data_IF_531462315820
#
_entry.id   IF_531462315820
#
_cell.length_a   1.000
_cell.length_b   1.000
_cell.length_c   1.000
_cell.angle_alpha   90.00
_cell.angle_beta   90.00
_cell.angle_gamma   90.00
#
_symmetry.space_group_name_H-M   'P 1'
#
loop_
_entity.id
_entity.type
_entity.pdbx_description
1 polymer ?
#
# COMPACT_ATOMS: atom_id res chain seq x y z
N UNK A 1 -18.92 13.71 -3.86
CA UNK A 1 -18.35 12.69 -2.83
C UNK A 1 -17.52 13.57 -2.30
N UNK A 2 -16.37 14.35 -2.72
CA UNK A 2 -15.06 15.39 -2.15
C UNK A 2 -16.26 16.29 -1.20
N UNK A 3 -16.76 17.14 -2.21
CA UNK A 3 -17.29 17.83 -1.32
C UNK A 3 -18.58 17.91 -0.12
N UNK A 4 -18.71 16.38 0.27
CA UNK A 4 -19.07 16.22 1.75
C UNK A 4 -18.05 15.43 2.63
N UNK A 5 -17.19 15.17 1.72
CA UNK A 5 -16.02 14.81 3.28
C UNK A 5 -15.59 16.16 3.37
N UNK A 6 -15.12 17.15 2.32
CA UNK A 6 -14.39 18.83 3.22
C UNK A 6 -15.73 19.00 4.29
N UNK A 7 -17.31 19.32 3.56
CA UNK A 7 -17.68 20.00 4.72
C UNK A 7 -18.01 19.08 6.01
N UNK A 8 -17.54 17.97 6.07
CA UNK A 8 -17.56 17.34 7.41
C UNK A 8 -16.45 17.08 8.22
N UNK A 9 -14.91 17.35 7.49
CA UNK A 9 -13.94 18.28 8.06
C UNK A 9 -13.51 19.23 8.25
N UNK A 10 -14.78 20.28 8.10
CA UNK A 10 -14.51 21.55 8.75
C UNK A 10 -15.43 21.59 10.35
N UNK A 11 -16.29 20.37 10.29
CA UNK A 11 -16.59 20.53 11.51
C UNK A 11 -15.61 19.55 12.11
N UNK A 12 -14.85 18.85 12.12
CA UNK A 12 -14.07 17.78 12.69
C UNK A 12 -12.87 19.23 13.37
N UNK A 13 -12.47 20.24 12.47
CA UNK A 13 -11.64 20.71 13.18
C UNK A 13 -11.97 22.25 13.46
N UNK A 14 -13.21 22.55 14.07
CA UNK A 14 -13.41 23.53 14.82
C UNK A 14 -13.17 22.80 16.15
N UNK A 15 -13.55 21.42 16.51
CA UNK A 15 -12.63 21.33 17.65
C UNK A 15 -11.53 21.07 18.08
N UNK A 16 -10.36 21.32 16.58
CA UNK A 16 -8.95 21.56 17.00
C UNK A 16 -8.73 22.55 17.66
N UNK A 17 -7.56 22.60 18.67
CA UNK A 17 -6.91 23.70 19.65
C UNK A 17 -6.67 24.76 18.80
N UNK A 18 -7.73 26.23 19.35
CA UNK A 18 -7.50 27.60 18.18
C UNK A 18 -5.74 27.87 18.54
N UNK A 19 -5.43 28.93 17.14
CA UNK A 19 -3.79 29.06 17.30
C UNK A 19 -3.21 28.84 15.76
N UNK A 20 -2.31 29.92 15.82
CA UNK A 20 -1.53 29.76 14.22
C UNK A 20 -0.54 28.78 13.94
N UNK A 21 -0.15 27.62 13.60
CA UNK A 21 1.06 26.64 13.31
C UNK A 21 1.99 27.29 12.62
N UNK A 22 3.31 27.77 13.25
CA UNK A 22 4.29 27.81 12.71
C UNK A 22 5.51 26.96 12.34
N UNK A 23 5.93 26.94 11.56
CA UNK A 23 7.57 26.03 11.40
C UNK A 23 8.43 25.15 12.51
N UNK A 24 8.52 26.31 13.32
CA UNK A 24 8.99 26.52 14.62
C UNK A 24 8.33 25.89 15.39
N UNK A 25 6.69 25.59 15.62
CA UNK A 25 5.99 24.39 16.56
C UNK A 25 5.97 23.10 16.11
N UNK A 26 6.15 23.60 14.77
CA UNK A 26 6.08 21.45 13.71
C UNK A 26 7.82 20.85 13.95
N UNK A 27 8.24 21.85 14.10
CA UNK A 27 9.92 21.22 14.51
C UNK A 27 10.47 20.51 15.76
N UNK A 28 9.59 21.71 16.93
CA UNK A 28 9.45 21.69 17.91
C UNK A 28 8.72 20.33 18.48
N UNK A 29 7.32 20.10 17.31
CA UNK A 29 6.68 18.89 17.97
C UNK A 29 7.10 17.60 17.60
N UNK A 30 7.98 17.89 16.58
CA UNK A 30 8.65 16.42 15.87
C UNK A 30 10.14 16.55 16.31
N UNK A 31 10.76 17.41 16.88
CA UNK A 31 12.04 17.06 17.59
C UNK A 31 11.32 16.34 19.46
N UNK A 32 10.45 16.72 19.97
CA UNK A 32 9.83 16.35 21.28
C UNK A 32 9.52 14.38 21.17
N UNK A 33 8.94 14.13 19.63
CA UNK A 33 8.83 13.24 19.82
C UNK A 33 10.00 11.96 19.85
N UNK A 34 11.57 12.37 19.20
CA UNK A 34 12.59 11.56 20.12
C UNK A 34 12.73 10.56 18.83
N UNK A 35 11.93 10.31 17.91
CA UNK A 35 12.17 8.78 16.85
C UNK A 35 12.11 9.40 15.40
N UNK A 36 12.86 10.20 14.86
CA UNK A 36 12.78 11.23 13.34
C UNK A 36 12.53 9.52 12.24
N UNK A 37 11.73 9.33 11.78
CA UNK A 37 11.91 8.61 10.37
C UNK A 37 11.43 9.11 9.23
N UNK A 38 13.03 8.91 8.48
CA UNK A 38 12.96 10.20 7.02
C UNK A 38 11.85 9.56 6.14
N UNK A 39 10.81 9.73 5.69
CA UNK A 39 9.70 9.64 4.95
C UNK A 39 10.59 9.24 3.74
N UNK A 40 11.68 10.51 3.34
CA UNK A 40 11.71 10.74 1.93
C UNK A 40 12.99 9.90 1.45
N UNK A 41 13.78 9.62 1.89
CA UNK A 41 15.15 8.94 2.64
C UNK A 41 14.86 7.63 2.46
N UNK A 42 13.98 6.81 3.13
CA UNK A 42 13.15 5.41 3.10
C UNK A 42 12.60 4.93 1.28
N UNK A 43 11.65 6.18 1.00
CA UNK A 43 11.63 5.41 -0.20
C UNK A 43 12.38 5.81 -1.04
N UNK A 44 13.88 6.73 -0.64
CA UNK A 44 15.08 6.17 -2.12
C UNK A 44 15.67 5.16 -1.82
N UNK A 45 15.56 4.36 -0.71
CA UNK A 45 15.49 3.42 -0.17
C UNK A 45 14.99 2.08 0.19
N UNK A 46 14.30 1.29 -0.65
CA UNK A 46 13.40 0.22 -0.27
C UNK A 46 14.07 -1.03 0.62
N UNK A 47 13.10 -1.11 1.35
CA UNK A 47 13.89 -2.04 2.74
C UNK A 47 13.67 -3.90 1.90
N UNK A 48 12.99 -4.13 0.78
CA UNK A 48 13.08 -5.35 0.20
C UNK A 48 12.89 -5.21 -1.26
N UNK A 49 13.72 -5.98 -1.97
CA UNK A 49 13.74 -5.35 -3.77
C UNK A 49 13.88 -4.05 -3.73
N UNK A 50 13.34 -3.40 -4.71
CA UNK A 50 13.66 -2.08 -5.75
C UNK A 50 12.53 -1.61 -5.58
N UNK A 51 11.72 -1.80 -5.21
CA UNK A 51 10.16 -0.83 -5.23
C UNK A 51 10.06 -0.28 -4.03
N UNK A 52 10.17 0.73 -3.92
CA UNK A 52 9.18 1.46 -2.81
C UNK A 52 8.12 1.92 -2.78
N UNK A 53 7.58 0.51 -1.53
CA UNK A 53 6.51 0.38 -1.47
C UNK A 53 5.66 1.67 -0.02
N UNK A 54 4.94 2.06 0.13
CA UNK A 54 4.16 2.93 0.93
C UNK A 54 2.75 2.12 0.93
N UNK A 55 2.50 0.85 1.75
CA UNK A 55 1.52 -0.32 2.02
C UNK A 55 0.36 0.83 2.77
N UNK A 56 -0.78 0.69 2.16
CA UNK A 56 -1.93 1.05 2.92
C UNK A 56 -2.74 0.18 3.96
N UNK A 57 -2.77 0.97 5.07
CA UNK A 57 -3.38 0.18 6.12
C UNK A 57 -5.18 0.98 6.28
N UNK A 58 -6.16 0.13 5.49
CA UNK A 58 -7.45 0.83 5.19
C UNK A 58 -8.61 -0.15 5.59
N UNK A 59 -9.64 0.51 6.18
CA UNK A 59 -10.76 -0.69 6.63
C UNK A 59 -11.62 -0.63 5.93
N UNK A 60 -12.19 0.76 4.81
CA UNK A 60 -13.02 0.58 4.55
C UNK A 60 -12.89 1.95 3.60
N UNK A 61 -13.78 2.21 2.25
CA UNK A 61 -13.94 3.54 1.62
C UNK A 61 -15.15 3.67 1.00
N UNK A 62 -15.19 4.80 0.54
CA UNK A 62 -16.68 5.20 -0.16
C UNK A 62 -16.93 4.57 -1.38
N UNK A 63 -16.10 3.77 -2.12
CA UNK A 63 -16.35 3.18 -3.15
C UNK A 63 -16.24 1.59 -3.19
N UNK A 64 -15.93 1.36 -2.20
CA UNK A 64 -15.68 -0.42 -1.66
C UNK A 64 -16.45 -0.74 -0.41
N UNK A 65 -16.82 0.37 0.15
CA UNK A 65 -17.70 -0.07 1.24
C UNK A 65 -16.38 -0.81 2.43
N UNK A 66 -16.63 -1.46 3.30
CA UNK A 66 -15.73 -2.25 4.19
C UNK A 66 -14.97 -2.94 3.36
N UNK A 67 -13.56 -2.74 3.28
CA UNK A 67 -12.51 -4.07 2.57
C UNK A 67 -12.60 -4.85 3.65
N UNK A 68 -12.27 -4.71 4.99
CA UNK A 68 -11.82 -5.60 6.15
C UNK A 68 -12.60 -5.62 7.10
N UNK A 69 -13.25 -6.43 7.48
CA UNK A 69 -14.20 -6.76 8.48
C UNK A 69 -13.74 -6.76 9.74
N UNK A 70 -12.70 -7.41 9.96
CA UNK A 70 -11.47 -7.86 10.81
C UNK A 70 -10.68 -7.39 10.83
N UNK A 71 -10.59 -6.10 11.49
CA UNK A 71 -9.63 -4.91 11.11
C UNK A 71 -8.87 -4.60 12.43
N UNK A 72 -7.35 -5.61 12.49
CA UNK A 72 -6.75 -5.16 13.36
C UNK A 72 -5.64 -4.21 12.63
N UNK A 73 -5.36 -2.76 12.93
CA UNK A 73 -4.44 -2.19 12.22
C UNK A 73 -3.00 -2.03 12.58
N UNK A 74 -2.78 -2.94 13.63
CA UNK A 74 -1.19 -3.12 14.40
C UNK A 74 -1.04 -4.25 13.38
N UNK A 75 -1.45 -5.33 13.77
CA UNK A 75 -1.39 -6.27 13.20
C UNK A 75 -0.87 -6.41 11.56
N UNK A 76 -1.48 -5.65 10.96
CA UNK A 76 -1.53 -5.19 9.10
C UNK A 76 -0.31 -4.59 8.60
N UNK A 77 -0.42 -3.56 9.80
CA UNK A 77 1.08 -2.81 9.91
C UNK A 77 2.78 -3.52 9.86
N UNK A 78 2.31 -4.59 11.15
CA UNK A 78 3.56 -5.47 11.33
C UNK A 78 3.69 -6.42 10.11
N UNK A 79 2.49 -6.80 9.67
CA UNK A 79 2.24 -7.86 8.81
C UNK A 79 3.34 -7.01 7.00
N UNK A 80 3.21 -5.89 6.83
CA UNK A 80 3.29 -4.89 5.74
C UNK A 80 4.84 -4.82 5.99
N UNK A 81 5.24 -4.56 7.36
CA UNK A 81 6.76 -4.26 7.93
C UNK A 81 7.50 -5.54 7.41
N UNK A 82 7.17 -6.28 8.04
CA UNK A 82 7.36 -8.04 7.55
C UNK A 82 7.98 -7.94 5.97
N UNK A 83 6.76 -8.03 5.66
CA UNK A 83 6.75 -7.54 4.34
C UNK A 83 7.59 -7.62 2.85
N UNK A 84 7.98 -5.86 3.51
CA UNK A 84 9.40 -5.15 3.30
C UNK A 84 8.38 -4.01 2.56
N UNK A 85 7.39 -3.25 3.17
CA UNK A 85 6.84 -2.41 3.23
C UNK A 85 8.00 -1.04 3.21
N UNK A 86 8.14 0.29 2.96
CA UNK A 86 9.50 0.97 2.76
C UNK A 86 8.89 2.48 3.47
N UNK A 87 7.07 2.20 3.76
CA UNK A 87 6.75 3.11 4.33
C UNK A 87 4.78 2.73 4.31
N UNK A 88 4.41 2.99 5.40
CA UNK A 88 3.16 3.01 5.19
C UNK A 88 2.22 4.27 5.10
N UNK A 89 0.82 4.15 4.52
CA UNK A 89 -0.02 5.00 4.38
C UNK A 89 -1.15 4.48 5.65
N UNK A 90 -1.89 5.80 6.87
CA UNK A 90 -2.81 5.34 7.95
C UNK A 90 -4.09 6.11 7.18
N UNK A 91 -5.04 5.13 7.21
CA UNK A 91 -6.01 6.33 7.12
C UNK A 91 -6.65 6.81 8.42
N UNK A 92 -6.48 8.29 8.55
CA UNK A 92 -6.95 8.77 10.22
C UNK A 92 -8.72 8.94 9.79
N UNK A 93 -9.72 8.97 8.65
CA UNK A 93 -10.25 10.23 8.88
C UNK A 93 -11.74 8.72 9.00
N UNK A 94 -12.47 9.20 9.88
CA UNK A 94 -13.43 8.08 10.72
C UNK A 94 -14.78 7.83 9.88
N UNK A 95 -15.29 9.03 9.17
CA UNK A 95 -15.95 8.76 8.68
C UNK A 95 -16.62 8.56 7.62
N UNK A 96 -15.78 8.51 6.15
CA UNK A 96 -15.91 7.46 5.05
C UNK A 96 -14.71 6.53 4.96
N UNK A 97 -13.52 6.43 5.59
CA UNK A 97 -12.60 5.13 5.58
C UNK A 97 -12.86 4.19 7.38
N UNK A 98 -13.50 4.91 7.96
CA UNK A 98 -13.56 3.51 8.99
C UNK A 98 -12.46 4.22 9.80
N UNK A 99 -11.23 4.87 9.71
CA UNK A 99 -10.02 4.89 9.89
C UNK A 99 -9.59 5.70 11.00
N UNK A 100 -8.78 6.30 11.78
CA UNK A 100 -8.76 6.94 13.57
C UNK A 100 -7.41 6.84 13.89
N UNK A 101 -6.87 8.26 14.49
CA UNK A 101 -6.26 8.36 14.70
C UNK A 101 -4.60 7.51 16.09
N UNK A 102 -5.79 6.92 16.50
CA UNK A 102 -5.56 6.44 17.68
C UNK A 102 -4.74 4.86 16.74
N UNK A 103 -5.21 4.44 15.39
CA UNK A 103 -4.44 3.81 14.57
C UNK A 103 -2.89 4.06 14.03
N UNK A 104 -3.05 5.28 13.76
CA UNK A 104 -2.08 5.82 13.47
C UNK A 104 -0.80 5.74 14.37
N UNK A 105 -1.20 6.27 15.83
CA UNK A 105 -0.42 6.04 16.87
C UNK A 105 -0.36 4.90 17.36
N UNK A 106 -1.38 4.00 17.32
CA UNK A 106 -0.59 2.36 18.06
C UNK A 106 0.10 1.47 16.53
N UNK A 107 0.05 1.92 15.64
CA UNK A 107 1.14 1.66 14.90
C UNK A 107 2.01 1.84 14.56
N UNK A 108 2.33 3.33 14.91
CA UNK A 108 3.87 4.06 15.37
C UNK A 108 4.32 3.10 16.75
N UNK A 109 3.80 2.72 17.59
CA UNK A 109 4.23 2.50 18.67
C UNK A 109 5.12 0.58 17.56
N UNK A 110 4.37 0.15 17.27
CA UNK A 110 4.83 -0.74 16.82
C UNK A 110 5.56 -1.65 15.83
N UNK A 111 6.00 -0.55 14.55
CA UNK A 111 6.40 -0.69 13.58
C UNK A 111 7.74 0.82 13.83
N UNK A 112 8.76 0.16 13.11
CA UNK A 112 9.75 0.99 12.73
C UNK A 112 9.88 2.00 11.49
N UNK A 113 8.22 1.84 10.28
CA UNK A 113 8.82 2.43 9.30
C UNK A 113 7.85 3.93 9.24
N UNK A 114 8.12 5.00 8.37
CA UNK A 114 7.85 5.84 8.28
C UNK A 114 6.26 5.95 8.27
N UNK A 115 5.50 6.60 8.60
CA UNK A 115 4.08 7.05 8.50
C UNK A 115 3.97 8.06 7.29
N UNK A 116 2.65 8.17 7.02
CA UNK A 116 1.81 8.77 5.99
C UNK A 116 0.32 8.75 7.13
N UNK A 117 -0.09 9.88 7.25
CA UNK A 117 -1.65 10.19 7.46
C UNK A 117 -2.12 10.52 6.26
N UNK A 118 -2.79 9.48 5.92
CA UNK A 118 -3.63 9.90 4.79
C UNK A 118 -5.13 10.37 5.26
N UNK A 119 -5.57 11.72 4.80
CA UNK A 119 -6.34 12.50 5.71
C UNK A 119 -6.98 13.46 4.84
N UNK A 120 -8.08 13.99 5.15
CA UNK A 120 -8.35 15.69 4.01
C UNK A 120 -7.98 16.30 4.83
N UNK A 121 -6.70 16.87 4.91
CA UNK A 121 -6.36 18.05 5.35
C UNK A 121 -6.22 19.66 4.59
N UNK A 122 -7.24 20.33 5.34
CA UNK A 122 -8.04 21.36 5.07
C UNK A 122 -7.75 22.51 6.11
N UNK A 123 -6.88 22.32 7.23
CA UNK A 123 -6.27 23.51 8.11
C UNK A 123 -5.28 22.97 8.66
N UNK A 124 -4.51 24.46 8.99
CA UNK A 124 -2.89 23.81 9.26
C UNK A 124 -2.89 22.78 10.60
N UNK A 125 -3.58 23.19 11.00
CA UNK A 125 -3.84 22.92 13.06
C UNK A 125 -3.69 21.26 12.53
N UNK A 126 -4.68 20.46 11.47
CA UNK A 126 -4.16 19.21 11.29
C UNK A 126 -2.83 18.82 10.83
N UNK A 127 -1.74 19.77 10.57
CA UNK A 127 -0.69 19.61 10.23
C UNK A 127 -0.15 19.12 11.31
N UNK A 128 -0.06 20.19 12.44
CA UNK A 128 0.49 19.83 13.78
C UNK A 128 -0.24 18.62 14.70
N UNK A 129 -1.35 18.66 14.29
CA UNK A 129 -2.07 17.22 14.85
C UNK A 129 -1.91 15.54 14.25
N UNK A 130 -0.97 15.76 13.08
CA UNK A 130 -0.69 14.68 12.41
C UNK A 130 0.61 14.72 12.99
N UNK A 131 1.67 15.19 13.22
CA UNK A 131 2.65 15.17 14.16
C UNK A 131 2.85 14.68 15.81
N UNK A 132 1.66 14.99 16.48
CA UNK A 132 1.63 14.97 17.82
C UNK A 132 1.16 13.39 17.76
N UNK A 133 0.17 12.48 16.28
CA UNK A 133 0.22 11.65 16.42
C UNK A 133 0.43 10.83 15.41
N UNK A 134 1.98 10.84 15.76
CA UNK A 134 3.53 10.22 15.28
C UNK A 134 3.56 10.01 13.61
N UNK A 135 2.81 10.82 12.65
CA UNK A 135 3.20 11.46 11.39
C UNK A 135 3.99 11.59 10.91
N UNK A 136 4.87 10.79 10.04
CA UNK A 136 6.23 11.20 9.10
C UNK A 136 5.90 11.69 7.75
N UNK A 137 5.08 11.74 7.27
CA UNK A 137 4.10 12.74 5.62
C UNK A 137 3.12 12.62 6.25
N UNK A 138 2.31 14.23 5.40
CA UNK A 138 1.30 14.63 5.29
C UNK A 138 0.55 13.81 3.87
N UNK A 139 -0.36 14.02 3.70
CA UNK A 139 -1.13 14.03 2.57
C UNK A 139 -1.94 15.66 2.07
N UNK A 140 -1.56 16.26 1.00
CA UNK A 140 -2.38 17.44 0.67
C UNK A 140 -2.63 17.12 -0.92
N UNK A 141 -4.13 17.56 -0.96
CA UNK A 141 -4.58 17.41 -2.11
C UNK A 141 -4.96 18.86 -2.44
N UNK A 142 -4.78 18.51 -3.92
CA UNK A 142 -4.62 19.94 -5.28
C UNK A 142 -6.52 19.78 -5.09
N UNK A 143 -7.11 18.95 -5.56
CA UNK A 143 -8.40 18.88 -5.45
C UNK A 143 -9.62 19.76 -4.47
N UNK A 144 -9.12 20.16 -3.36
CA UNK A 144 -9.85 20.63 -2.31
C UNK A 144 -9.31 21.92 -1.55
N UNK A 145 -8.16 21.94 -1.76
CA UNK A 145 -7.27 23.09 -1.85
C UNK A 145 -7.36 24.35 -2.54
N UNK A 146 -7.03 25.47 -2.68
CA UNK A 146 -6.58 26.49 -3.01
C UNK A 146 -5.21 26.87 -3.36
N UNK A 147 -4.67 27.31 -4.17
CA UNK A 147 -3.23 27.79 -4.60
C UNK A 147 -2.57 28.17 -3.20
N UNK A 148 -2.97 29.13 -2.62
CA UNK A 148 -2.69 30.03 -1.17
C UNK A 148 -2.62 28.93 -0.01
N UNK A 149 -3.29 27.79 0.10
CA UNK A 149 -3.62 26.87 1.19
C UNK A 149 -2.33 25.86 0.66
N UNK A 150 -2.88 25.64 -0.80
CA UNK A 150 -1.80 24.75 -1.08
C UNK A 150 -0.23 24.73 -0.55
N UNK A 151 0.11 25.61 -1.04
CA UNK A 151 1.55 26.62 -1.03
C UNK A 151 1.92 26.72 0.70
N UNK A 152 1.39 26.96 1.18
CA UNK A 152 1.50 28.08 2.90
C UNK A 152 1.08 26.25 3.21
N UNK A 153 0.71 25.40 3.57
CA UNK A 153 0.74 23.98 3.82
C UNK A 153 1.79 23.18 3.49
N UNK A 154 1.93 23.56 2.15
CA UNK A 154 3.29 22.46 1.78
C UNK A 154 5.01 23.42 2.42
N UNK A 155 4.72 24.60 2.20
CA UNK A 155 5.80 25.19 3.11
C UNK A 155 6.01 25.03 4.65
N UNK A 156 4.69 25.24 5.18
CA UNK A 156 4.77 24.82 6.75
C UNK A 156 5.69 23.35 7.22
N UNK A 157 4.94 22.26 6.62
CA UNK A 157 5.57 20.97 6.35
C UNK A 157 6.68 20.98 6.13
N UNK A 158 7.42 21.16 4.78
CA UNK A 158 8.74 21.40 4.46
C UNK A 158 9.60 21.58 5.10
N UNK A 159 9.31 23.40 5.65
CA UNK A 159 10.31 23.94 6.65
C UNK A 159 10.65 23.14 7.82
N UNK A 160 9.27 22.30 7.82
CA UNK A 160 9.72 21.39 9.64
C UNK A 160 10.27 20.49 9.23
N UNK A 161 10.83 19.92 8.25
CA UNK A 161 11.32 18.97 8.00
C UNK A 161 10.26 17.45 7.31
N UNK A 162 8.79 17.53 7.57
CA UNK A 162 7.62 16.79 7.62
C UNK A 162 7.74 16.57 5.85
N UNK A 163 7.42 15.44 5.96
CA UNK A 163 7.26 15.40 4.15
C UNK A 163 5.80 15.32 3.68
N UNK A 164 5.50 15.33 2.32
CA UNK A 164 4.39 16.03 2.05
C UNK A 164 4.23 14.82 0.97
N UNK A 165 3.33 14.49 0.29
CA UNK A 165 2.21 13.85 -0.60
C UNK A 165 1.39 14.62 -1.24
N UNK A 166 1.85 15.15 -2.27
CA UNK A 166 0.66 15.72 -2.93
C UNK A 166 -0.46 15.23 -4.48
N UNK A 167 -1.23 14.92 -4.01
CA UNK A 167 -2.12 14.02 -4.88
C UNK A 167 -3.69 15.14 -5.93
N UNK A 168 -2.88 14.33 -6.71
CA UNK A 168 -3.90 15.62 -8.39
C UNK A 168 -3.76 14.13 -9.08
N UNK A 169 -5.45 14.83 -9.84
CA UNK A 169 -6.10 14.17 -10.51
C UNK A 169 -5.97 14.53 -11.99
N UNK A 170 -5.96 15.31 -12.25
CA UNK A 170 -6.10 16.02 -13.49
C UNK A 170 -4.47 17.22 -14.24
N UNK A 171 -4.45 17.75 -15.39
CA UNK A 171 -3.82 18.46 -15.59
C UNK A 171 -3.35 20.11 -14.22
N UNK A 172 -4.17 20.54 -13.93
CA UNK A 172 -4.45 21.70 -13.43
C UNK A 172 -4.01 21.86 -12.14
N UNK A 173 -4.43 20.33 -11.91
CA UNK A 173 -3.73 20.28 -10.29
C UNK A 173 -2.37 19.39 -10.22
N UNK A 174 -1.42 18.81 -11.59
CA UNK A 174 -0.04 18.49 -11.78
C UNK A 174 0.42 19.78 -12.09
N UNK A 175 0.21 20.89 -12.73
CA UNK A 175 0.96 22.46 -12.78
C UNK A 175 1.41 22.97 -11.26
N UNK A 176 0.20 22.77 -10.99
CA UNK A 176 -0.08 23.31 -9.39
C UNK A 176 0.87 22.40 -8.43
N UNK A 177 0.81 21.44 -8.64
CA UNK A 177 2.28 20.61 -7.64
C UNK A 177 3.32 20.75 -8.13
N UNK A 178 3.69 20.89 -9.78
CA UNK A 178 4.65 21.26 -9.91
C UNK A 178 5.67 22.62 -9.73
N UNK A 179 4.93 23.34 -9.49
CA UNK A 179 5.05 25.18 -9.34
C UNK A 179 5.57 25.02 -7.50
N UNK A 180 5.18 24.18 -6.98
CA UNK A 180 5.40 24.00 -5.39
C UNK A 180 6.69 23.31 -5.52
N UNK A 181 7.49 22.73 -5.94
CA UNK A 181 8.74 21.77 -6.01
C UNK A 181 8.73 20.49 -5.62
N UNK A 182 6.96 19.65 -4.95
CA UNK A 182 6.94 18.75 -4.73
C UNK A 182 7.35 17.71 -5.20
N UNK A 183 8.15 17.37 -4.06
CA UNK A 183 9.10 15.95 -4.70
C UNK A 183 8.44 14.67 -4.77
N UNK A 184 7.29 14.38 -4.44
CA UNK A 184 6.15 13.58 -4.44
C UNK A 184 4.95 13.90 -4.94
N UNK A 185 4.36 13.79 -6.02
CA UNK A 185 3.25 13.62 -6.75
C UNK A 185 2.44 12.70 -7.14
N UNK A 186 1.35 12.29 -7.00
CA UNK A 186 0.29 11.49 -7.56
C UNK A 186 0.21 10.21 -6.83
N UNK A 187 -0.62 9.40 -7.23
CA UNK A 187 -0.62 7.86 -6.96
C UNK A 187 -1.27 6.92 -8.37
N UNK A 188 -0.78 5.83 -8.66
CA UNK A 188 -0.61 4.87 -9.72
C UNK A 188 -1.21 3.49 -9.27
N UNK A 189 -2.46 3.27 -9.31
CA UNK A 189 -2.70 1.10 -9.09
C UNK A 189 -1.91 0.60 -9.79
N UNK A 190 -0.83 0.05 -8.97
CA UNK A 190 -0.16 -0.74 -9.61
C UNK A 190 -0.40 -2.38 -9.55
N UNK A 191 -1.59 -2.47 -8.70
CA UNK A 191 -2.39 -3.88 -8.78
C UNK A 191 -2.95 -4.22 -9.95
N UNK A 192 -2.36 -5.56 -10.44
CA UNK A 192 -2.95 -6.22 -11.54
C UNK A 192 -2.44 -5.28 -13.23
N UNK A 193 -1.37 -4.49 -13.06
CA UNK A 193 -0.90 -3.71 -13.89
C UNK A 193 1.37 -4.50 -13.95
N UNK A 194 1.50 -4.91 -14.88
CA UNK A 194 2.98 -4.20 -15.39
C UNK A 194 3.59 -3.92 -14.95
N UNK A 195 4.99 -3.23 -15.17
CA UNK A 195 5.86 -2.30 -14.32
C UNK A 195 5.91 -1.04 -16.30
N UNK A 196 5.87 -2.02 -17.73
CA UNK A 196 5.61 -1.55 -18.43
C UNK A 196 4.08 -0.53 -18.65
N UNK A 197 3.44 -1.52 -18.18
CA UNK A 197 1.45 -0.64 -17.97
C UNK A 197 1.93 0.42 -17.20
N UNK A 198 2.63 0.18 -16.02
CA UNK A 198 2.37 1.46 -14.96
C UNK A 198 3.21 2.45 -15.76
N UNK A 199 4.35 2.22 -16.31
CA UNK A 199 5.62 3.15 -17.40
C UNK A 199 4.54 3.94 -18.22
N UNK A 200 4.31 3.05 -18.98
CA UNK A 200 3.52 3.81 -20.26
C UNK A 200 1.97 4.41 -19.69
N UNK A 201 1.08 4.02 -18.57
CA UNK A 201 0.16 4.87 -17.64
C UNK A 201 0.71 6.17 -17.26
N UNK A 202 1.87 6.32 -16.82
CA UNK A 202 2.26 7.26 -16.02
C UNK A 202 2.76 8.04 -17.08
N UNK A 203 3.71 7.68 -17.94
CA UNK A 203 3.96 8.31 -19.49
C UNK A 203 2.81 9.04 -20.00
N UNK A 204 1.84 8.33 -20.21
CA UNK A 204 0.63 8.82 -21.06
C UNK A 204 0.11 9.58 -20.25
N UNK A 205 -0.13 9.54 -18.80
CA UNK A 205 -0.68 10.94 -17.64
C UNK A 205 0.43 12.05 -18.01
N UNK A 206 1.39 11.85 -17.76
CA UNK A 206 2.21 13.32 -17.87
C UNK A 206 2.29 13.59 -19.26
N UNK A 207 2.33 12.96 -20.59
CA UNK A 207 2.34 13.56 -22.16
C UNK A 207 1.62 14.85 -22.32
N UNK A 208 0.28 14.90 -21.10
CA UNK A 208 -0.52 16.23 -21.21
C UNK A 208 0.05 17.03 -20.38
N UNK A 209 1.07 17.09 -19.74
CA UNK A 209 1.58 18.06 -18.83
C UNK A 209 3.45 18.34 -18.95
N UNK A 210 4.02 17.10 -19.89
CA UNK A 210 5.23 17.48 -20.15
C UNK A 210 5.73 16.78 -21.66
N UNK A 211 6.40 17.67 -22.55
CA UNK A 211 6.70 16.80 -23.70
C UNK A 211 8.19 16.27 -23.76
N UNK A 212 7.80 14.97 -24.19
CA UNK A 212 8.84 13.54 -24.09
C UNK A 212 9.16 13.40 -22.77
N UNK A 213 8.18 13.07 -21.56
CA UNK A 213 7.91 13.06 -20.46
C UNK A 213 9.05 11.43 -20.67
N UNK A 214 10.11 11.23 -19.84
CA UNK A 214 11.05 10.22 -20.03
C UNK A 214 10.61 9.48 -18.54
N UNK A 215 9.83 8.47 -18.85
CA UNK A 215 8.82 7.54 -17.62
C UNK A 215 9.99 6.46 -17.48
N UNK A 216 10.62 6.02 -16.70
CA UNK A 216 11.59 4.65 -16.33
C UNK A 216 10.92 4.38 -15.20
N UNK A 217 9.77 2.92 -15.14
CA UNK A 217 9.40 2.25 -14.02
C UNK A 217 10.45 1.32 -13.83
N UNK A 218 11.32 1.22 -12.66
CA UNK A 218 12.29 0.13 -12.58
C UNK A 218 11.41 -1.17 -11.62
N UNK A 219 11.09 -2.23 -12.16
CA UNK A 219 10.83 -3.34 -11.05
C UNK A 219 12.03 -3.91 -10.67
N UNK A 220 12.21 -3.79 -9.56
CA UNK A 220 13.79 -4.57 -9.51
C UNK A 220 14.00 -5.82 -8.89
N UNK A 221 12.78 -6.11 -8.43
CA UNK A 221 12.53 -7.70 -8.46
C UNK A 221 10.49 -8.18 -8.02
N UNK A 222 10.62 -8.97 -8.57
CA UNK A 222 8.51 -9.58 -8.08
C UNK A 222 9.19 -11.01 -7.53
N UNK A 223 8.76 -11.07 -6.28
CA UNK A 223 8.31 -12.35 -5.80
C UNK A 223 7.52 -12.85 -6.41
N UNK A 224 7.67 -13.73 -7.64
CA UNK A 224 7.01 -14.59 -8.47
C UNK A 224 7.34 -15.79 -8.37
N UNK A 225 6.72 -17.11 -7.88
CA UNK A 225 7.62 -18.83 -7.87
C UNK A 225 6.59 -18.74 -8.97
N UNK A 226 6.91 -20.14 -9.57
CA UNK A 226 6.00 -20.84 -10.41
C UNK A 226 5.83 -22.54 -9.82
N UNK A 227 4.77 -23.19 -10.28
CA UNK A 227 4.85 -24.57 -9.96
C UNK A 227 4.46 -25.32 -11.25
N UNK A 228 4.69 -26.18 -11.62
CA UNK A 228 4.41 -26.83 -12.80
C UNK A 228 3.22 -27.90 -12.11
N UNK A 229 1.93 -27.76 -13.44
CA UNK A 229 0.95 -29.21 -13.09
C UNK A 229 1.02 -29.97 -13.87
N UNK A 230 1.39 -31.42 -13.92
CA UNK A 230 1.32 -32.31 -15.57
C UNK A 230 0.18 -33.28 -14.42
N UNK A 231 0.18 -34.91 -15.40
CA UNK A 231 -0.37 -35.31 -15.94
C UNK A 231 -1.74 -35.55 -16.26
N UNK A 232 -2.40 -36.22 -15.54
CA UNK A 232 -4.11 -36.36 -15.80
C UNK A 232 -5.38 -35.35 -14.85
N UNK A 233 -4.82 -33.76 -15.24
CA UNK A 233 -5.41 -32.84 -14.92
C UNK A 233 -5.65 -32.11 -15.92
N UNK A 234 -7.17 -31.25 -16.35
CA UNK A 234 -7.80 -30.33 -17.56
C UNK A 234 -6.64 -29.41 -18.19
N UNK A 235 -5.88 -28.80 -17.73
CA UNK A 235 -4.82 -27.56 -18.17
C UNK A 235 -3.58 -28.19 -17.30
N UNK A 236 -3.11 -29.08 -18.05
CA UNK A 236 -0.99 -29.17 -17.38
C UNK A 236 -1.15 -27.88 -17.95
N UNK A 237 0.26 -27.41 -17.39
CA UNK A 237 1.39 -26.50 -18.08
C UNK A 237 1.97 -26.08 -16.24
N UNK A 238 2.88 -24.92 -16.73
CA UNK A 238 3.51 -23.89 -16.15
C UNK A 238 2.54 -22.84 -15.61
N UNK A 239 2.56 -22.28 -14.11
CA UNK A 239 1.85 -21.26 -13.56
C UNK A 239 2.71 -20.32 -12.50
N UNK A 240 3.12 -19.55 -12.93
CA UNK A 240 2.92 -18.37 -12.53
C UNK A 240 2.62 -17.52 -11.46
N UNK A 241 2.68 -17.71 -10.18
CA UNK A 241 1.80 -17.12 -9.06
C UNK A 241 2.92 -16.35 -8.00
N UNK A 242 2.00 -15.11 -7.86
CA UNK A 242 2.21 -14.07 -7.03
C UNK A 242 1.60 -13.81 -5.46
N UNK A 243 1.28 -14.85 -5.41
CA UNK A 243 0.71 -15.30 -3.53
C UNK A 243 1.12 -16.58 -3.48
N UNK A 244 1.29 -16.82 -2.04
CA UNK A 244 0.90 -18.16 -1.45
C UNK A 244 -0.26 -18.74 -2.33
N UNK A 245 0.20 -20.54 -2.45
CA UNK A 245 -0.90 -21.38 -3.33
C UNK A 245 -1.19 -22.52 -3.20
N UNK A 246 -1.80 -23.10 -1.97
CA UNK A 246 -1.90 -24.65 -1.61
C UNK A 246 -2.35 -25.30 -3.07
N UNK A 247 -1.80 -26.49 -2.63
CA UNK A 247 -2.09 -27.97 -3.66
C UNK A 247 -2.94 -28.33 -4.58
N UNK A 248 -4.45 -27.68 -3.50
CA UNK A 248 -5.87 -28.15 -4.00
C UNK A 248 -6.29 -26.54 -4.71
N UNK A 249 -5.59 -25.09 -4.39
CA UNK A 249 -5.90 -24.14 -5.42
C UNK A 249 -5.18 -24.41 -6.60
N UNK A 250 -3.90 -24.83 -6.97
CA UNK A 250 -3.15 -25.40 -7.37
C UNK A 250 -3.80 -26.35 -9.12
N UNK A 251 -4.41 -27.77 -8.05
CA UNK A 251 -5.22 -28.32 -8.54
C UNK A 251 -6.67 -27.50 -9.49
N UNK A 252 -7.15 -26.90 -9.21
CA UNK A 252 -8.02 -25.91 -9.18
C UNK A 252 -8.00 -25.12 -10.45
N UNK A 253 -6.70 -24.38 -10.07
CA UNK A 253 -6.21 -23.09 -11.39
C UNK A 253 -5.86 -24.27 -12.62
N UNK A 254 -5.28 -25.46 -12.51
CA UNK A 254 -5.31 -26.63 -13.54
C UNK A 254 -6.54 -27.08 -13.97
N UNK A 255 -7.92 -26.30 -13.69
CA UNK A 255 -8.74 -26.60 -14.64
C UNK A 255 -9.44 -28.29 -13.79
N UNK A 256 -8.94 -28.60 -12.78
CA UNK A 256 -9.67 -29.79 -11.92
C UNK A 256 -8.59 -31.20 -12.49
N UNK A 257 -9.26 -32.27 -11.52
CA UNK A 257 -8.65 -33.77 -12.15
C UNK A 257 -9.80 -33.85 -13.87
N UNK A 258 -8.86 -34.73 -14.40
CA UNK A 258 -10.09 -35.18 -15.41
C UNK A 258 -10.26 -36.55 -14.92
N UNK A 259 -11.04 -37.49 -15.81
CA UNK A 259 -12.45 -38.58 -15.20
C UNK A 259 -11.30 -39.63 -15.02
N UNK A 260 -10.22 -39.52 -15.63
CA UNK A 260 -8.99 -40.91 -15.67
C UNK A 260 -8.05 -40.61 -14.73
N UNK A 261 -8.05 -39.69 -14.05
CA UNK A 261 -6.87 -38.97 -13.13
C UNK A 261 -6.91 -40.31 -11.92
N UNK A 262 -5.84 -40.91 -11.40
CA UNK A 262 -6.19 -41.17 -9.18
C UNK A 262 -6.10 -39.69 -8.73
N UNK A 263 -7.15 -39.79 -7.79
CA UNK A 263 -7.53 -38.86 -7.18
C UNK A 263 -6.77 -38.82 -5.43
N UNK A 264 -6.08 -40.46 -5.80
CA UNK A 264 -5.27 -40.92 -4.10
C UNK A 264 -3.84 -40.97 -4.23
N UNK A 265 -3.27 -40.53 -5.69
CA UNK A 265 -2.28 -40.76 -5.86
C UNK A 265 -0.86 -39.42 -6.44
N UNK A 266 -1.69 -38.31 -6.14
CA UNK A 266 -1.49 -37.14 -6.37
C UNK A 266 0.16 -37.35 -5.90
N UNK A 267 1.12 -36.47 -6.13
CA UNK A 267 2.30 -36.50 -6.12
C UNK A 267 2.60 -34.32 -5.65
N UNK A 268 3.27 -34.19 -5.07
CA UNK A 268 3.76 -32.93 -4.55
C UNK A 268 5.40 -32.98 -4.82
N UNK A 269 6.27 -32.43 -5.80
CA UNK A 269 7.76 -32.69 -5.86
C UNK A 269 8.45 -31.88 -5.40
N UNK A 270 9.33 -31.76 -4.89
CA UNK A 270 9.82 -30.40 -4.25
C UNK A 270 11.46 -30.78 -4.41
N UNK A 271 12.50 -29.86 -4.96
CA UNK A 271 13.84 -29.72 -5.33
C UNK A 271 14.47 -29.36 -4.34
N UNK A 272 15.15 -29.42 -3.20
CA UNK A 272 16.12 -29.30 -2.42
C UNK A 272 17.36 -29.56 -2.44
N UNK A 273 18.40 -28.57 -2.53
CA UNK A 273 19.88 -28.94 -2.80
C UNK A 273 20.03 -30.20 -3.61
N UNK A 274 18.87 -30.44 -5.37
CA UNK A 274 19.06 -31.23 -5.66
C UNK A 274 18.84 -32.88 -5.11
N UNK A 275 17.89 -33.05 -4.23
CA UNK A 275 17.01 -34.17 -3.94
C UNK A 275 15.82 -33.76 -4.11
N UNK A 276 14.86 -34.49 -4.60
CA UNK A 276 13.62 -34.90 -4.87
C UNK A 276 13.03 -35.10 -3.42
N UNK A 277 12.32 -34.37 -2.88
CA UNK A 277 11.44 -34.27 -1.76
C UNK A 277 9.78 -34.22 -2.42
N UNK A 278 9.15 -35.78 -2.38
CA UNK A 278 7.69 -35.83 -2.41
C UNK A 278 7.00 -36.36 -1.41
N UNK A 279 5.88 -35.01 -1.00
CA UNK A 279 4.60 -35.43 -0.30
C UNK A 279 3.30 -36.29 -1.19
N UNK A 280 2.44 -36.57 -0.66
CA UNK A 280 1.67 -37.53 -1.34
C UNK A 280 0.37 -36.63 -0.86
N UNK A 281 -0.57 -36.56 -1.64
CA UNK A 281 -1.68 -35.69 -1.78
C UNK A 281 -2.89 -36.56 -2.08
N UNK A 282 -4.08 -36.98 -1.21
CA UNK A 282 -5.13 -37.48 -1.23
C UNK A 282 -6.14 -36.49 -1.83
N UNK A 283 -6.56 -36.36 -2.88
CA UNK A 283 -7.64 -35.37 -2.96
C UNK A 283 -8.86 -35.79 -3.20
N UNK A 284 -9.47 -37.33 -2.91
CA UNK A 284 -10.52 -37.25 -2.52
C UNK A 284 -10.76 -36.81 -1.21
N UNK A 285 -9.78 -37.07 -0.45
CA UNK A 285 -10.13 -36.83 1.38
C UNK A 285 -9.98 -35.37 1.48
N UNK A 286 -9.30 -34.53 0.85
CA UNK A 286 -9.22 -33.39 1.09
C UNK A 286 -9.71 -32.11 0.69
N UNK A 287 -10.98 -33.12 -0.36
CA UNK A 287 -12.00 -32.03 -1.41
C UNK A 287 -13.40 -32.49 -0.16
N UNK A 288 -12.96 -33.28 0.75
CA UNK A 288 -14.05 -33.69 1.41
C UNK A 288 -14.10 -33.00 3.10
N UNK A 289 -12.87 -32.03 3.23
CA UNK A 289 -12.55 -31.58 4.30
C UNK A 289 -12.23 -32.86 5.08
N UNK A 290 -11.36 -33.25 4.96
CA UNK A 290 -10.78 -34.73 5.56
C UNK A 290 -8.81 -34.50 5.66
N UNK A 291 -8.30 -34.44 6.47
CA UNK A 291 -6.96 -34.43 6.83
C UNK A 291 -6.15 -33.58 5.55
N UNK A 292 -6.73 -32.45 6.27
CA UNK A 292 -6.35 -30.51 5.31
C UNK A 292 -5.02 -30.76 5.50
N UNK A 293 -4.32 -31.31 6.42
CA UNK A 293 -2.59 -31.17 6.71
C UNK A 293 -2.12 -31.56 5.23
N UNK A 294 -2.78 -31.93 4.37
CA UNK A 294 -1.98 -32.36 3.12
C UNK A 294 -2.16 -31.24 2.12
N UNK A 295 -3.08 -29.93 2.96
CA UNK A 295 -2.79 -29.36 1.30
C UNK A 295 -2.04 -28.50 1.81
N UNK A 296 -1.09 -28.63 1.73
CA UNK A 296 0.34 -27.58 1.93
C UNK A 296 0.50 -26.25 0.67
N UNK A 297 1.43 -25.40 1.64
CA UNK A 297 1.41 -24.33 0.67
C UNK A 297 2.54 -24.95 -0.30
N UNK A 298 2.28 -24.40 -1.59
CA UNK A 298 3.52 -24.55 -3.06
C UNK A 298 4.65 -23.38 -2.60
N UNK A 299 5.93 -24.03 -2.46
CA UNK A 299 6.97 -23.35 -2.23
C UNK A 299 7.91 -23.05 -3.86
N UNK A 300 8.43 -22.04 -3.99
CA UNK A 300 9.47 -21.74 -5.04
C UNK A 300 10.27 -23.13 -4.98
#
# INVERSE_FOLDING_TARGET
MLTTIVAEKRREVEALPPGPVTVELLRAALAARGDPRDFLAALRRPRSGDVALIAEVKKASPSAGVIRADFDPVAIARAYEAAGATCLSVLTDAKFFQGSLEFLRAIRAAVSLPLLRKDFIIDERQILEAVAWGADAILLIAAILDDARLRHFHELARGAGLAVLVEVHDAAELDRALALGAPLIGEVRAAGKTVKQIQEEISKRLEKFVTDAAVTVILVKAQSYKFFVTGKVNKPGEYLVGRPTSVLQAIAMAGGLTPFASPKSIKIVRKKGGVDEVHQFNYKEVSKGQWLSQDIILQP
#
